data_IF_136475193899
#
_entry.id   IF_136475193899
#
_cell.length_a   1.000
_cell.length_b   1.000
_cell.length_c   1.000
_cell.angle_alpha   90.00
_cell.angle_beta   90.00
_cell.angle_gamma   90.00
#
_symmetry.space_group_name_H-M   'P 1'
#
loop_
_entity.id
_entity.type
_entity.pdbx_description
1 polymer ?
#
# COMPACT_ATOMS: atom_id res chain seq x y z
N UNK A 1 -3.93 -13.46 29.16
CA UNK A 1 -4.75 -13.50 27.52
C UNK A 1 -3.26 -12.88 26.74
N UNK A 2 -2.29 -13.33 26.31
CA UNK A 2 -1.45 -12.72 26.00
C UNK A 2 -0.21 -13.21 25.22
N UNK A 3 -0.20 -14.70 25.06
CA UNK A 3 0.21 -15.43 24.31
C UNK A 3 0.15 -15.23 23.36
N UNK A 4 1.20 -15.65 22.15
CA UNK A 4 1.14 -15.84 20.43
C UNK A 4 0.46 -17.15 20.66
N UNK A 5 -0.58 -17.28 19.27
CA UNK A 5 -1.29 -18.00 18.89
C UNK A 5 -0.50 -19.54 19.00
N UNK A 6 -1.59 -20.69 19.19
CA UNK A 6 -1.20 -21.96 19.82
C UNK A 6 -1.75 -22.70 18.41
N UNK A 7 -2.82 -22.26 17.37
CA UNK A 7 -3.32 -22.84 16.41
C UNK A 7 -3.26 -22.27 14.96
N UNK A 8 -3.54 -22.23 14.10
CA UNK A 8 -3.35 -22.16 12.69
C UNK A 8 -4.44 -21.00 13.10
N UNK A 9 -4.47 -19.90 12.29
CA UNK A 9 -5.57 -19.32 11.94
C UNK A 9 -5.62 -18.50 10.31
N UNK A 10 -6.20 -17.93 10.02
CA UNK A 10 -6.88 -17.54 8.82
C UNK A 10 -6.59 -15.65 8.69
N UNK A 11 -6.43 -15.50 7.86
CA UNK A 11 -6.52 -13.69 7.82
C UNK A 11 -6.84 -13.29 5.98
N UNK A 12 -8.23 -12.54 5.78
CA UNK A 12 -8.37 -12.27 4.90
C UNK A 12 -8.89 -13.60 3.42
N UNK A 13 -9.15 -14.34 4.15
CA UNK A 13 -9.19 -16.19 3.26
C UNK A 13 -7.78 -16.53 3.19
N UNK A 14 -6.58 -16.40 3.78
CA UNK A 14 -5.46 -16.43 3.44
C UNK A 14 -4.79 -17.40 4.77
N UNK A 15 -4.17 -18.66 4.74
CA UNK A 15 -3.43 -18.94 6.21
C UNK A 15 -2.29 -18.04 6.33
N UNK A 16 -1.92 -17.92 7.46
CA UNK A 16 -1.45 -17.26 8.00
C UNK A 16 0.18 -17.95 8.91
N UNK A 17 1.29 -16.95 9.06
CA UNK A 17 2.66 -18.13 10.02
C UNK A 17 1.84 -18.98 11.03
N UNK A 18 2.91 -20.12 10.67
CA UNK A 18 2.52 -21.02 11.24
C UNK A 18 2.71 -20.63 12.83
N UNK A 19 1.72 -21.43 14.14
CA UNK A 19 2.02 -20.88 15.06
C UNK A 19 3.54 -21.09 15.75
N UNK A 20 4.12 -22.25 15.49
CA UNK A 20 6.01 -22.33 15.89
C UNK A 20 6.56 -21.42 15.78
N UNK A 21 6.22 -20.47 14.22
CA UNK A 21 7.51 -19.39 13.54
C UNK A 21 6.90 -18.56 14.30
N UNK A 22 5.77 -18.22 14.07
CA UNK A 22 4.95 -16.63 15.27
C UNK A 22 6.52 -15.96 15.91
N UNK A 23 7.10 -16.68 16.95
CA UNK A 23 8.16 -16.03 17.60
C UNK A 23 9.36 -15.17 16.39
N UNK A 24 9.36 -16.33 15.90
CA UNK A 24 11.28 -16.08 14.97
C UNK A 24 10.43 -14.92 14.18
N UNK A 25 9.34 -14.91 13.54
CA UNK A 25 9.28 -13.88 12.61
C UNK A 25 8.31 -12.71 13.04
N UNK A 26 7.85 -12.13 13.93
CA UNK A 26 7.65 -11.12 14.88
C UNK A 26 9.36 -10.38 15.39
N UNK A 27 9.89 -11.24 15.72
CA UNK A 27 11.37 -10.71 16.11
C UNK A 27 12.17 -10.19 15.01
N UNK A 28 11.64 -11.01 13.89
CA UNK A 28 12.66 -10.32 12.58
C UNK A 28 11.99 -8.84 11.99
N UNK A 29 10.75 -9.21 12.19
CA UNK A 29 9.61 -7.61 12.07
C UNK A 29 10.17 -6.93 12.81
N UNK A 30 10.09 -7.08 14.44
CA UNK A 30 10.47 -5.91 14.95
C UNK A 30 11.66 -5.25 14.83
N UNK A 31 13.10 -6.17 14.51
CA UNK A 31 14.17 -5.98 14.42
C UNK A 31 14.76 -4.94 13.33
N UNK A 32 13.83 -5.57 12.36
CA UNK A 32 13.93 -4.68 11.18
C UNK A 32 13.57 -3.57 10.60
N UNK A 33 12.27 -2.74 11.41
CA UNK A 33 11.86 -2.08 11.65
C UNK A 33 12.44 -0.68 12.83
N UNK A 34 13.18 -0.89 13.84
CA UNK A 34 13.54 -0.24 14.65
C UNK A 34 15.35 -0.33 14.38
N UNK A 35 15.68 -0.94 13.56
CA UNK A 35 16.99 -0.77 12.31
C UNK A 35 16.84 0.75 11.53
N UNK A 36 15.71 1.14 11.74
CA UNK A 36 15.73 2.24 10.69
C UNK A 36 15.95 3.63 11.24
N UNK A 37 16.62 4.58 10.47
CA UNK A 37 16.96 5.95 11.26
C UNK A 37 15.58 6.70 11.43
N UNK A 38 15.22 6.80 9.95
CA UNK A 38 13.62 7.29 10.03
C UNK A 38 12.73 6.71 9.66
N UNK A 39 11.32 6.79 10.06
CA UNK A 39 10.62 6.11 9.58
C UNK A 39 9.53 7.13 8.96
N UNK A 40 9.02 6.17 7.49
CA UNK A 40 8.27 7.46 6.82
C UNK A 40 6.98 6.45 6.95
N UNK A 41 5.91 7.35 6.79
CA UNK A 41 3.86 6.64 7.07
C UNK A 41 4.28 5.49 6.60
N UNK A 42 4.57 5.42 4.95
CA UNK A 42 4.65 4.16 4.21
C UNK A 42 5.19 2.80 5.06
N UNK A 43 6.32 3.10 6.12
CA UNK A 43 7.28 2.26 6.53
C UNK A 43 6.17 1.46 8.12
N UNK A 44 5.21 2.68 8.49
CA UNK A 44 4.53 2.25 9.06
C UNK A 44 2.98 1.54 8.70
N UNK A 45 2.72 2.23 7.45
CA UNK A 45 1.61 1.14 6.66
C UNK A 45 1.77 -0.14 6.61
N UNK A 46 3.72 -0.68 6.12
CA UNK A 46 3.90 -1.40 5.56
C UNK A 46 4.31 -2.34 6.53
N UNK A 47 4.63 -1.98 7.93
CA UNK A 47 5.02 -2.51 9.25
C UNK A 47 3.44 -3.12 9.88
N UNK A 48 2.62 -2.59 9.36
CA UNK A 48 0.92 -2.97 9.76
C UNK A 48 0.37 -3.66 9.03
N UNK A 49 0.64 -4.16 7.75
CA UNK A 49 0.70 -5.17 6.67
C UNK A 49 1.15 -6.64 7.22
N UNK A 50 2.68 -6.25 7.34
CA UNK A 50 3.34 -7.41 7.86
C UNK A 50 2.77 -7.98 9.01
N UNK A 51 2.72 -7.37 9.95
CA UNK A 51 2.19 -7.77 11.25
C UNK A 51 0.80 -8.30 10.98
N UNK A 52 -0.25 -7.89 10.21
CA UNK A 52 -1.23 -8.43 9.64
C UNK A 52 -1.14 -10.02 9.32
N UNK A 53 -0.05 -10.30 8.19
CA UNK A 53 0.22 -11.20 7.91
C UNK A 53 0.76 -12.60 8.63
N UNK A 54 1.39 -11.92 9.69
CA UNK A 54 2.01 -12.79 10.76
C UNK A 54 0.53 -13.70 11.53
N UNK A 55 -0.23 -12.39 11.72
CA UNK A 55 -1.62 -12.58 12.62
C UNK A 55 -1.28 -13.53 14.06
N UNK A 56 -0.38 -13.14 14.69
CA UNK A 56 0.45 -13.29 15.78
C UNK A 56 -0.36 -13.92 16.99
N UNK A 57 -1.53 -13.30 17.15
CA UNK A 57 -2.49 -13.96 18.25
C UNK A 57 -3.99 -14.85 17.62
N UNK A 58 -4.84 -15.17 18.45
CA UNK A 58 -5.30 -16.07 18.42
C UNK A 58 -6.93 -15.46 17.77
N UNK A 59 -7.06 -13.88 18.50
CA UNK A 59 -8.40 -13.19 17.56
C UNK A 59 -7.76 -11.62 17.98
N UNK A 60 -8.02 -10.90 17.53
CA UNK A 60 -7.81 -9.21 17.69
C UNK A 60 -6.55 -8.35 17.42
N UNK A 61 -6.31 -9.26 16.38
CA UNK A 61 -4.99 -8.81 15.36
C UNK A 61 -5.09 -7.13 14.74
N UNK A 62 -6.07 -7.62 13.90
CA UNK A 62 -7.00 -6.20 13.49
C UNK A 62 -6.59 -4.97 14.02
N UNK A 63 -7.34 -5.71 15.72
CA UNK A 63 -7.53 -4.09 16.74
C UNK A 63 -5.85 -3.99 17.30
N UNK A 64 -5.60 -4.68 17.06
CA UNK A 64 -3.94 -4.23 18.07
C UNK A 64 -2.74 -3.72 16.97
N UNK A 65 -2.88 -4.48 15.66
CA UNK A 65 -2.05 -4.10 14.24
C UNK A 65 -2.21 -2.33 13.92
N UNK A 66 -3.84 -2.01 14.09
CA UNK A 66 -4.20 -0.57 13.55
C UNK A 66 -3.87 0.10 15.21
N UNK A 67 -3.60 -0.38 16.46
CA UNK A 67 -3.72 0.23 17.43
C UNK A 67 -1.88 0.56 17.42
N UNK A 68 -0.90 0.06 16.83
CA UNK A 68 0.32 -0.19 16.80
C UNK A 68 1.01 0.84 15.82
N UNK A 69 0.16 0.79 14.61
CA UNK A 69 -0.04 1.83 13.13
C UNK A 69 -0.32 3.23 13.86
N UNK A 70 -1.21 3.47 14.47
CA UNK A 70 -1.61 4.79 15.21
C UNK A 70 -0.55 5.12 16.31
N UNK A 71 -0.20 4.31 17.05
CA UNK A 71 1.49 4.50 17.87
C UNK A 71 2.27 4.78 17.39
N UNK A 72 2.73 4.31 16.11
CA UNK A 72 3.78 4.29 15.06
C UNK A 72 3.60 5.92 14.57
N UNK A 73 2.53 6.23 14.25
CA UNK A 73 2.36 7.65 13.70
C UNK A 73 2.96 8.89 14.39
N UNK A 74 1.90 8.39 15.77
CA UNK A 74 2.08 9.20 17.19
C UNK A 74 4.27 10.16 17.19
N UNK A 75 4.65 8.11 17.25
CA UNK A 75 5.78 8.25 17.66
C UNK A 75 6.84 9.31 17.01
N UNK A 76 6.51 8.79 15.54
CA UNK A 76 6.90 9.16 14.40
C UNK A 76 6.50 11.01 14.06
N UNK A 77 5.45 11.62 14.57
CA UNK A 77 4.93 12.67 14.12
C UNK A 77 3.88 13.15 13.05
N UNK A 78 3.64 11.48 12.63
CA UNK A 78 2.50 11.46 11.71
C UNK A 78 0.85 11.58 12.17
N UNK A 79 0.04 11.94 11.73
CA UNK A 79 -1.09 11.96 11.71
C UNK A 79 -1.36 10.80 11.44
N UNK A 80 -2.33 10.12 13.00
CA UNK A 80 -2.62 9.02 12.62
C UNK A 80 -3.64 8.89 11.78
N UNK A 81 -4.51 7.53 11.53
CA UNK A 81 -5.06 6.74 10.40
C UNK A 81 -6.20 6.20 11.28
N UNK A 82 -7.48 6.46 11.02
CA UNK A 82 -8.46 5.70 11.65
C UNK A 82 -9.26 5.08 10.48
N UNK A 83 -9.35 3.37 10.04
CA UNK A 83 -10.30 2.87 9.29
C UNK A 83 -12.07 3.65 9.87
N UNK A 84 -12.48 4.14 9.10
CA UNK A 84 -13.74 4.06 8.92
C UNK A 84 -14.69 2.88 8.16
N UNK A 85 -15.84 2.79 8.84
CA UNK A 85 -16.86 1.47 7.93
C UNK A 85 -17.38 2.10 6.53
N UNK A 86 -17.34 2.91 6.11
CA UNK A 86 -16.92 3.29 5.03
C UNK A 86 -15.78 2.96 3.97
N UNK A 87 -14.97 3.12 4.70
CA UNK A 87 -13.73 2.90 3.93
C UNK A 87 -12.96 1.41 4.64
N UNK A 88 -13.70 0.46 4.78
CA UNK A 88 -13.05 -1.09 5.61
C UNK A 88 -13.07 -1.73 3.85
N UNK A 89 -13.78 -1.95 2.53
CA UNK A 89 -13.79 -2.47 1.94
C UNK A 89 -12.28 -2.28 1.02
N UNK A 90 -12.13 -0.91 1.11
CA UNK A 90 -10.86 -0.40 0.53
C UNK A 90 -9.82 -1.22 0.97
N UNK A 91 -9.50 -0.89 2.78
CA UNK A 91 -8.72 -1.16 3.43
C UNK A 91 -8.49 -2.73 3.31
N UNK A 92 -9.25 -3.73 3.50
CA UNK A 92 -8.81 -5.20 3.23
C UNK A 92 -8.58 -5.24 1.87
N UNK A 93 -9.12 -4.62 0.57
CA UNK A 93 -8.37 -4.82 -0.69
C UNK A 93 -6.92 -4.41 -0.73
N UNK A 94 -6.92 -3.53 -0.11
CA UNK A 94 -5.47 -2.53 0.03
C UNK A 94 -4.07 -3.93 1.26
N UNK A 95 -4.89 -4.17 2.11
CA UNK A 95 -3.99 -5.70 2.67
C UNK A 95 -4.11 -6.83 1.52
N UNK A 96 -4.57 -7.09 0.85
CA UNK A 96 -4.75 -8.31 0.00
C UNK A 96 -3.74 -8.05 -0.87
N UNK A 97 -3.93 -6.78 -1.66
CA UNK A 97 -3.41 -6.31 -2.52
C UNK A 97 -1.80 -6.15 -2.32
N UNK A 98 -1.22 -5.60 -0.93
CA UNK A 98 -0.22 -5.20 -1.10
C UNK A 98 1.22 -5.56 -1.39
N UNK A 99 1.49 -6.47 -1.57
CA UNK A 99 2.37 -7.17 -2.40
C UNK A 99 2.77 -7.03 -3.75
N UNK A 100 1.31 -6.42 -4.44
CA UNK A 100 2.03 -6.34 -5.92
C UNK A 100 1.30 -4.84 -6.42
N UNK A 101 0.66 -4.13 -5.53
CA UNK A 101 0.18 -2.77 -5.90
C UNK A 101 -0.39 -1.95 -4.58
N UNK A 102 0.95 -1.75 -3.68
CA UNK A 102 0.86 -1.14 -1.93
C UNK A 102 0.43 0.34 -2.04
N UNK A 103 0.08 1.05 -3.19
CA UNK A 103 -0.78 1.75 -3.41
C UNK A 103 -1.96 1.72 -2.75
N UNK A 104 -2.72 0.86 -3.16
CA UNK A 104 -4.28 1.04 -2.32
C UNK A 104 -4.41 1.03 -0.89
N UNK A 105 -3.41 0.24 -0.09
CA UNK A 105 -3.22 0.52 1.20
C UNK A 105 -3.33 1.82 1.52
N UNK A 106 -1.91 2.20 0.99
CA UNK A 106 -0.92 4.08 1.06
C UNK A 106 -2.50 4.76 1.33
N UNK A 107 -3.26 4.78 -0.31
CA UNK A 107 -3.79 5.68 -0.70
C UNK A 107 -5.35 5.58 0.32
N UNK A 108 -5.36 4.67 1.24
CA UNK A 108 -6.80 4.15 1.76
C UNK A 108 -6.41 5.18 3.71
N UNK A 109 -4.95 4.81 3.59
CA UNK A 109 -4.50 5.19 5.06
C UNK A 109 -4.40 6.72 4.95
N UNK A 110 -4.05 7.23 4.11
CA UNK A 110 -3.76 8.56 3.51
C UNK A 110 -5.04 9.39 3.36
N UNK A 111 -5.70 8.83 2.77
CA UNK A 111 -7.49 9.32 2.96
C UNK A 111 -7.60 9.53 4.40
N UNK A 112 -7.61 8.41 5.51
CA UNK A 112 -7.87 8.14 6.63
C UNK A 112 -7.07 9.39 7.36
N UNK A 113 -5.94 9.71 7.49
CA UNK A 113 -5.40 10.95 7.40
C UNK A 113 -6.23 12.14 7.57
N UNK A 114 -6.50 12.27 6.39
CA UNK A 114 -7.53 13.50 6.37
C UNK A 114 -8.54 13.83 6.98
N UNK A 115 -9.28 13.06 7.27
CA UNK A 115 -10.48 12.54 8.49
C UNK A 115 -10.15 12.39 9.93
N UNK A 116 -8.85 12.35 10.19
CA UNK A 116 -8.19 12.45 11.27
C UNK A 116 -7.96 14.17 11.66
N UNK A 117 -6.93 14.46 10.78
CA UNK A 117 -6.47 15.88 10.73
C UNK A 117 -8.04 16.83 10.80
N UNK A 118 -9.03 16.18 10.02
CA UNK A 118 -10.54 17.68 10.14
C UNK A 118 -10.91 17.43 12.07
N UNK A 119 -10.95 16.51 12.31
CA UNK A 119 -11.17 15.89 13.51
C UNK A 119 -10.94 16.70 14.65
N UNK A 120 -8.93 16.60 14.62
CA UNK A 120 -7.88 17.34 15.21
C UNK A 120 -8.33 19.00 15.45
N UNK A 121 -8.43 19.28 14.30
CA UNK A 121 -8.64 20.63 13.89
C UNK A 121 -9.88 21.24 14.24
N UNK A 122 -11.07 20.14 14.92
CA UNK A 122 -12.35 20.38 15.11
C UNK A 122 -12.16 20.81 16.56
N UNK A 123 -11.51 20.23 17.09
CA UNK A 123 -10.78 19.59 18.37
C UNK A 123 -9.51 21.17 18.50
N UNK A 124 -9.59 21.91 17.48
CA UNK A 124 -8.08 22.65 17.97
C UNK A 124 -6.82 21.96 19.04
N UNK A 125 -6.60 20.63 18.14
CA UNK A 125 -5.22 20.01 18.68
C UNK A 125 -4.08 20.52 17.48
N UNK A 126 -2.90 20.83 18.18
CA UNK A 126 -1.93 21.12 17.14
C UNK A 126 -1.66 20.24 16.22
N UNK A 127 -1.36 20.91 14.68
CA UNK A 127 -1.49 20.03 13.89
C UNK A 127 0.11 18.93 13.59
N UNK A 128 -0.03 17.75 13.38
CA UNK A 128 1.34 16.54 12.91
C UNK A 128 1.24 16.73 11.50
N UNK A 129 2.41 16.02 11.22
CA UNK A 129 2.87 16.10 9.72
C UNK A 129 1.94 14.77 8.59
N UNK A 130 0.81 15.46 8.20
CA UNK A 130 0.30 14.89 7.03
C UNK A 130 1.07 14.26 6.44
N UNK A 131 1.30 13.00 6.13
CA UNK A 131 1.23 12.32 4.94
C UNK A 131 0.86 13.07 3.40
N UNK A 132 2.07 13.34 2.59
CA UNK A 132 1.77 14.02 1.40
C UNK A 132 1.43 12.77 0.13
N UNK A 133 0.49 12.74 -0.22
CA UNK A 133 0.11 12.46 -1.39
C UNK A 133 1.19 12.65 -2.74
N UNK A 134 2.55 11.70 -2.69
CA UNK A 134 3.90 11.98 -3.79
C UNK A 134 2.41 11.51 -5.18
N UNK A 135 2.63 12.73 -5.86
CA UNK A 135 2.22 12.36 -7.26
C UNK A 135 2.24 11.04 -7.98
N UNK A 136 0.84 9.73 -7.77
CA UNK A 136 0.86 9.28 -8.71
C UNK A 136 0.40 10.29 -10.19
N UNK A 137 1.28 10.72 -10.71
CA UNK A 137 1.27 11.74 -12.22
C UNK A 137 -0.07 10.76 -12.88
N UNK A 138 -1.33 11.06 -13.32
CA UNK A 138 -2.40 10.95 -14.33
C UNK A 138 -0.99 10.99 -15.86
N UNK A 139 -1.25 9.99 -15.96
CA UNK A 139 -1.09 9.93 -17.40
C UNK A 139 -1.90 10.19 -18.01
N UNK A 140 -2.10 11.72 -17.69
CA UNK A 140 -3.23 12.59 -18.80
C UNK A 140 -2.18 12.95 -20.00
N UNK A 141 -2.10 12.71 -21.16
CA UNK A 141 -1.16 12.96 -22.43
C UNK A 141 -1.53 11.66 -23.57
N UNK A 142 -2.60 12.70 -24.01
CA UNK A 142 -2.27 11.93 -25.62
C UNK A 142 -2.14 10.96 -26.14
N UNK A 143 -3.07 10.28 -26.97
CA UNK A 143 -2.84 8.82 -27.51
C UNK A 143 -2.15 9.59 -29.30
N UNK A 144 -1.45 9.95 -29.30
CA UNK A 144 -0.48 10.48 -30.57
C UNK A 144 -0.55 8.93 -31.16
N UNK A 145 -1.51 8.53 -32.15
CA UNK A 145 -1.53 7.43 -33.79
C UNK A 145 -0.46 7.70 -34.51
N UNK A 146 0.23 6.05 -34.75
CA UNK A 146 1.51 6.68 -35.80
C UNK A 146 0.92 7.50 -36.93
N UNK A 147 1.72 9.05 -37.08
CA UNK A 147 1.42 9.66 -37.86
C UNK A 147 1.76 9.27 -39.06
N UNK A 148 0.93 9.15 -40.44
CA UNK A 148 2.11 8.78 -41.69
C UNK A 148 2.54 10.26 -42.11
N UNK A 149 4.17 10.01 -42.37
CA UNK A 149 4.76 11.01 -42.70
C UNK A 149 4.83 10.78 -44.47
N UNK A 150 4.15 10.90 -45.05
CA UNK A 150 4.11 11.35 -46.72
C UNK A 150 4.92 12.08 -47.20
N UNK A 151 6.40 11.41 -47.58
CA UNK A 151 7.67 12.42 -48.58
C UNK A 151 7.27 11.70 -49.84
N UNK A 152 8.11 12.28 -50.67
CA UNK A 152 7.76 12.15 -52.19
C UNK A 152 8.93 11.86 -52.92
N UNK A 153 9.09 10.30 -53.32
CA UNK A 153 9.40 10.28 -54.70
C UNK A 153 11.07 10.88 -54.83
N UNK A 154 11.99 9.69 -54.83
CA UNK A 154 13.16 9.81 -56.17
C UNK A 154 12.81 8.34 -56.71
N UNK A 155 13.14 8.47 -57.99
CA UNK A 155 12.90 7.89 -59.02
C UNK A 155 14.24 6.64 -59.32
N UNK A 156 14.23 5.59 -59.49
CA UNK A 156 15.02 4.22 -60.51
C UNK A 156 13.59 3.09 -60.47
N UNK A 157 13.20 2.98 -61.36
CA UNK A 157 13.43 1.88 -63.06
C UNK A 157 13.01 0.67 -62.87
N UNK A 158 12.04 0.42 -64.23
CA UNK A 158 11.50 -0.63 -64.40
C UNK A 158 12.54 -1.33 -65.50
N UNK A 159 12.64 -2.65 -65.26
CA UNK A 159 11.51 -3.92 -66.09
C UNK A 159 11.18 -4.81 -65.07
N UNK A 160 10.37 -5.66 -65.23
CA UNK A 160 9.46 -6.28 -66.54
C UNK A 160 8.89 -7.54 -66.07
N UNK A 161 7.80 -7.74 -66.81
CA UNK A 161 7.20 -9.27 -67.06
C UNK A 161 7.06 -10.30 -65.79
N UNK A 162 5.82 -10.47 -65.98
CA UNK A 162 5.05 -11.97 -66.55
C UNK A 162 3.26 -12.36 -66.03
N UNK A 163 2.63 -12.20 -66.59
CA UNK A 163 1.08 -12.98 -66.19
C UNK A 163 1.10 -14.33 -66.33
N UNK A 164 0.09 -14.66 -65.38
CA UNK A 164 -0.98 -15.58 -65.70
C UNK A 164 -0.77 -16.79 -64.49
N UNK A 165 -1.84 -17.21 -64.63
CA UNK A 165 -3.30 -17.52 -64.96
C UNK A 165 -4.49 -17.04 -63.88
#
# INVERSE_FOLDING_TARGET
MTDYKRRPNVAGGRETCAPEDVPREMGRLLSAYEARDEVSFADIVGFHHDLERIHPFQDGNGRVGRLVAFKECLRHGHVPFLIEDSKKAFYYRGLARWESEPGYLLDTCLDSQDSVAALMGAFRIPPLRLAVRRGLRQRDGRVRGPGFHTTPQCAAGIPGVSAAP
#
